data_IF_313516408228
#
_entry.id   IF_313516408228
#
_cell.length_a   1.000
_cell.length_b   1.000
_cell.length_c   1.000
_cell.angle_alpha   90.00
_cell.angle_beta   90.00
_cell.angle_gamma   90.00
#
_symmetry.space_group_name_H-M   'P 1'
#
loop_
_entity.id
_entity.type
_entity.pdbx_description
1 polymer ?
#
# COMPACT_ATOMS: atom_id res chain seq x y z
N UNK A 1 19.63 2.69 -15.30
CA UNK A 1 18.93 3.15 -16.77
C UNK A 1 17.56 3.19 -16.35
N UNK A 2 16.60 3.98 -16.02
CA UNK A 2 16.57 5.71 -16.50
C UNK A 2 15.28 6.12 -16.77
N UNK A 3 15.10 6.78 -15.55
CA UNK A 3 14.04 7.50 -15.12
C UNK A 3 14.03 8.90 -15.48
N UNK A 4 13.38 9.88 -16.08
CA UNK A 4 13.35 11.04 -16.29
C UNK A 4 13.67 11.57 -15.51
N UNK A 5 14.68 12.74 -14.80
CA UNK A 5 15.20 13.34 -13.75
C UNK A 5 14.19 14.42 -13.79
N UNK A 6 12.99 15.13 -14.25
CA UNK A 6 11.81 16.00 -14.27
C UNK A 6 10.43 15.53 -13.43
N UNK A 7 10.39 14.48 -13.15
CA UNK A 7 9.00 13.60 -12.46
C UNK A 7 9.62 13.60 -11.01
N UNK A 8 10.97 13.81 -10.67
CA UNK A 8 11.19 13.40 -9.26
C UNK A 8 11.86 14.79 -8.36
N UNK A 9 11.55 15.82 -9.19
CA UNK A 9 12.31 17.29 -8.33
C UNK A 9 11.76 18.05 -7.44
N UNK A 10 10.89 17.49 -6.90
CA UNK A 10 9.87 17.88 -5.31
C UNK A 10 8.63 17.18 -5.43
N UNK A 11 8.16 17.00 -4.13
CA UNK A 11 6.82 16.51 -3.92
C UNK A 11 6.37 18.18 -3.80
N UNK A 12 4.76 17.71 -4.55
CA UNK A 12 3.82 19.01 -4.59
C UNK A 12 2.47 18.78 -3.61
N UNK A 13 3.19 19.21 -2.52
CA UNK A 13 2.80 18.99 -0.97
C UNK A 13 0.97 19.67 -1.11
N UNK A 14 1.10 20.95 -1.99
CA UNK A 14 -0.96 21.32 -2.32
C UNK A 14 -1.77 20.28 -2.84
N UNK A 15 -1.11 19.83 -3.82
CA UNK A 15 -1.68 18.78 -4.49
C UNK A 15 -1.81 17.69 -3.47
N UNK A 16 -1.31 17.38 -3.26
CA UNK A 16 -0.50 15.69 -2.24
C UNK A 16 -1.71 16.20 -0.90
N UNK A 17 -2.18 17.07 -0.53
CA UNK A 17 -2.67 17.65 0.55
C UNK A 17 -4.53 17.35 -0.07
N UNK A 18 -4.42 18.08 -1.42
CA UNK A 18 -5.84 17.92 -1.93
C UNK A 18 -6.30 16.64 -2.05
N UNK A 19 -5.08 15.66 -3.07
CA UNK A 19 -6.02 14.60 -3.56
C UNK A 19 -5.84 13.56 -2.31
N UNK A 20 -5.59 13.78 -0.98
CA UNK A 20 -5.19 13.11 0.08
C UNK A 20 -7.25 13.15 0.37
N UNK A 21 -7.54 14.83 0.48
CA UNK A 21 -8.97 15.39 0.83
C UNK A 21 -9.64 14.79 0.12
N UNK A 22 -9.48 14.82 -1.15
CA UNK A 22 -10.56 13.92 -1.98
C UNK A 22 -10.24 12.51 -1.85
N UNK A 23 -10.07 12.34 -1.01
CA UNK A 23 -9.81 10.35 -0.67
C UNK A 23 -9.09 9.53 -1.88
N UNK A 24 -8.12 10.59 -2.60
CA UNK A 24 -7.34 9.80 -3.19
C UNK A 24 -5.85 8.80 -1.95
N UNK A 25 -5.26 7.77 -2.53
CA UNK A 25 -3.76 7.62 -2.23
C UNK A 25 -3.32 7.94 -3.01
N UNK A 26 -1.88 7.80 -1.98
CA UNK A 26 -0.13 8.44 -2.75
C UNK A 26 -0.47 7.74 -4.02
N UNK A 27 0.07 8.42 -5.27
CA UNK A 27 0.11 7.74 -6.52
C UNK A 27 -0.95 7.79 -7.43
N UNK A 28 -2.33 7.88 -7.05
CA UNK A 28 -3.40 7.77 -7.78
C UNK A 28 -3.47 9.25 -8.06
N UNK A 29 -4.21 9.22 -9.66
CA UNK A 29 -4.64 10.58 -10.06
C UNK A 29 -5.74 10.44 -10.22
N UNK A 30 -7.25 9.13 -9.81
CA UNK A 30 -8.60 9.38 -10.12
C UNK A 30 -8.91 8.70 -8.85
N UNK A 31 -10.06 8.80 -8.82
CA UNK A 31 -10.82 7.37 -7.62
C UNK A 31 -10.61 6.16 -8.59
N UNK A 32 -10.78 4.82 -8.07
CA UNK A 32 -10.72 3.54 -8.65
C UNK A 32 -11.84 3.69 -9.21
N UNK A 33 -11.78 2.67 -10.38
CA UNK A 33 -12.89 2.47 -11.30
C UNK A 33 -13.66 1.14 -10.51
N UNK A 34 -13.58 0.51 -9.68
CA UNK A 34 -14.02 -0.47 -8.97
C UNK A 34 -13.94 -1.62 -9.74
N UNK A 35 -13.12 -1.73 -10.68
CA UNK A 35 -12.65 -3.30 -11.72
C UNK A 35 -11.95 -3.58 -11.84
N UNK A 36 -10.81 -3.47 -10.55
CA UNK A 36 -9.82 -4.58 -10.34
C UNK A 36 -10.38 -5.81 -9.81
N UNK A 37 -11.59 -5.93 -9.59
CA UNK A 37 -11.76 -7.93 -9.14
C UNK A 37 -12.34 -8.30 -10.39
N UNK A 38 -12.86 -7.47 -11.21
CA UNK A 38 -13.16 -8.71 -12.64
C UNK A 38 -11.60 -8.35 -14.00
N UNK A 39 -10.72 -7.46 -13.58
CA UNK A 39 -9.55 -7.44 -14.15
C UNK A 39 -9.08 -8.57 -13.78
N UNK A 40 -8.89 -8.97 -12.43
CA UNK A 40 -7.75 -10.13 -11.44
C UNK A 40 -8.41 -11.24 -12.41
N UNK A 41 -9.92 -11.44 -12.11
CA UNK A 41 -10.42 -12.90 -12.94
C UNK A 41 -10.44 -13.00 -14.31
N UNK A 42 -10.15 -12.10 -14.97
CA UNK A 42 -9.30 -12.19 -16.29
C UNK A 42 -8.04 -12.20 -16.67
N UNK A 43 -7.17 -11.78 -15.72
CA UNK A 43 -5.92 -11.42 -15.83
C UNK A 43 -5.56 -13.41 -15.23
N UNK A 44 -5.80 -14.21 -14.40
CA UNK A 44 -6.41 -15.54 -13.92
C UNK A 44 -6.79 -16.28 -15.10
N UNK A 45 -7.70 -16.01 -15.65
CA UNK A 45 -8.03 -16.76 -16.94
C UNK A 45 -7.01 -16.78 -17.62
N UNK A 46 -6.21 -15.88 -18.39
CA UNK A 46 -5.55 -15.28 -19.18
C UNK A 46 -3.86 -16.19 -18.97
N UNK A 47 -3.80 -16.04 -18.07
CA UNK A 47 -2.17 -16.75 -17.07
C UNK A 47 -2.89 -18.22 -17.42
N UNK A 48 -3.57 -18.71 -16.74
CA UNK A 48 -4.03 -20.48 -16.96
C UNK A 48 -4.05 -20.63 -18.52
N UNK A 49 -4.69 -20.11 -19.41
CA UNK A 49 -4.66 -19.96 -21.36
C UNK A 49 -3.09 -20.36 -21.65
N UNK A 50 -2.43 -18.93 -20.91
CA UNK A 50 -0.97 -19.44 -21.59
C UNK A 50 0.29 -20.30 -20.57
N UNK A 51 -0.63 -21.44 -19.99
CA UNK A 51 -0.06 -22.44 -19.29
C UNK A 51 0.67 -22.09 -17.68
N UNK A 52 0.49 -20.57 -17.55
CA UNK A 52 1.36 -20.51 -16.46
C UNK A 52 0.32 -20.26 -15.26
N UNK A 53 1.52 -21.15 -13.76
CA UNK A 53 0.15 -21.56 -13.07
C UNK A 53 0.30 -20.10 -11.66
N UNK A 54 0.88 -19.11 -11.89
CA UNK A 54 1.42 -17.62 -10.98
C UNK A 54 1.40 -16.52 -11.64
N UNK A 55 1.35 -15.50 -10.61
CA UNK A 55 1.69 -14.32 -11.04
C UNK A 55 2.01 -13.15 -9.79
N UNK A 56 3.33 -12.71 -10.17
CA UNK A 56 4.07 -12.05 -9.58
C UNK A 56 4.10 -10.06 -9.82
N UNK A 57 4.13 -9.46 -8.69
CA UNK A 57 3.79 -8.48 -8.52
C UNK A 57 4.75 -7.76 -7.20
N UNK A 58 5.02 -6.00 -7.67
CA UNK A 58 5.78 -5.60 -6.59
C UNK A 58 4.74 -4.33 -5.76
N UNK A 59 4.67 -4.43 -4.64
CA UNK A 59 3.88 -2.99 -4.01
C UNK A 59 4.24 -1.96 -3.69
N UNK A 60 3.81 -0.99 -4.56
CA UNK A 60 4.91 0.04 -5.04
C UNK A 60 4.73 1.39 -3.58
N UNK A 61 2.99 0.97 -3.05
CA UNK A 61 2.79 1.75 -1.96
C UNK A 61 1.75 1.00 -1.04
N UNK A 62 1.87 1.29 0.28
CA UNK A 62 1.31 0.21 0.90
C UNK A 62 -0.16 -0.57 1.00
N UNK A 63 -1.21 0.84 0.49
CA UNK A 63 -2.44 0.49 0.13
C UNK A 63 -2.40 -0.20 -0.96
N UNK A 64 -1.35 -0.62 -1.77
CA UNK A 64 -1.22 -1.20 -3.02
C UNK A 64 -1.12 -2.42 -2.15
N UNK A 65 -0.25 -3.12 -1.66
CA UNK A 65 0.40 -4.18 -0.76
C UNK A 65 -1.24 -5.17 -0.34
N UNK A 66 -2.04 -3.95 1.04
CA UNK A 66 -3.06 -4.82 1.10
C UNK A 66 -4.13 -5.10 0.25
N UNK A 67 -4.55 -3.96 -1.03
CA UNK A 67 -5.31 -4.10 -1.88
C UNK A 67 -5.06 -5.36 -2.22
N UNK A 68 -3.60 -6.12 -2.77
CA UNK A 68 -3.46 -7.41 -3.21
C UNK A 68 -3.84 -8.52 -2.13
N UNK A 69 -3.59 -8.28 -0.98
CA UNK A 69 -3.96 -9.46 0.10
C UNK A 69 -5.27 -9.36 -0.07
N UNK A 70 -6.22 -8.51 -0.18
CA UNK A 70 -7.83 -8.82 -0.91
C UNK A 70 -8.36 -9.61 -1.78
N UNK A 71 -7.53 -9.68 -2.84
CA UNK A 71 -7.44 -10.48 -4.17
C UNK A 71 -6.75 -11.53 -3.90
N UNK A 72 -6.21 -12.14 -2.68
CA UNK A 72 -5.81 -13.59 -2.80
C UNK A 72 -3.98 -13.75 -3.19
N UNK A 73 -3.53 -12.05 -2.80
CA UNK A 73 -1.96 -12.73 -3.55
C UNK A 73 -1.54 -12.94 -2.10
N UNK A 74 0.12 -13.26 -1.79
CA UNK A 74 0.70 -13.53 -0.83
C UNK A 74 2.11 -13.14 -1.02
N UNK A 75 2.92 -13.16 0.41
CA UNK A 75 4.06 -12.31 0.16
C UNK A 75 5.07 -13.43 -0.28
N UNK A 76 6.42 -13.28 -1.45
CA UNK A 76 7.33 -13.75 -1.80
C UNK A 76 8.78 -13.13 -0.98
N UNK A 77 8.60 -11.38 -0.58
CA UNK A 77 9.35 -10.82 0.45
C UNK A 77 8.43 -9.87 0.95
N UNK A 78 8.58 -9.35 2.29
CA UNK A 78 7.89 -8.21 2.97
C UNK A 78 6.56 -8.53 3.55
N UNK A 79 6.06 -9.97 3.84
CA UNK A 79 5.10 -9.88 5.09
C UNK A 79 5.46 -9.73 6.73
N UNK A 80 6.29 -9.87 7.44
CA UNK A 80 6.51 -9.37 8.03
C UNK A 80 6.74 -7.98 8.42
N UNK A 81 7.43 -7.15 7.47
CA UNK A 81 7.48 -5.90 7.74
C UNK A 81 6.08 -5.07 7.27
N UNK A 82 5.31 -5.78 6.20
CA UNK A 82 3.49 -5.56 6.77
C UNK A 82 3.35 -5.58 8.24
N UNK A 83 3.65 -6.92 8.90
CA UNK A 83 3.23 -7.31 10.13
C UNK A 83 3.88 -6.28 11.03
N UNK A 84 4.84 -5.93 10.75
CA UNK A 84 5.33 -4.95 11.62
C UNK A 84 4.87 -3.83 11.69
N UNK A 85 4.53 -3.29 10.53
CA UNK A 85 3.85 -1.89 10.00
C UNK A 85 2.46 -1.61 10.70
N UNK A 86 1.84 -3.29 10.61
CA UNK A 86 0.27 -2.79 11.97
C UNK A 86 0.51 -2.67 13.35
N UNK A 87 1.52 -3.45 13.59
CA UNK A 87 1.66 -3.09 15.23
C UNK A 87 1.92 -2.16 15.39
N UNK A 88 3.08 -1.33 14.81
CA UNK A 88 3.87 0.28 14.95
C UNK A 88 2.36 1.10 14.82
N UNK A 89 1.56 1.33 13.88
CA UNK A 89 0.53 1.76 13.98
C UNK A 89 -0.68 1.53 14.95
N UNK A 90 -0.73 0.59 15.95
CA UNK A 90 -1.32 0.23 17.11
C UNK A 90 -1.16 1.67 18.11
N UNK A 91 -1.83 1.31 18.93
CA UNK A 91 -2.13 2.04 20.64
C UNK A 91 -0.39 2.02 21.02
N UNK A 92 0.27 2.56 21.37
CA UNK A 92 1.84 2.02 22.05
C UNK A 92 3.07 1.69 20.88
N UNK A 93 2.01 1.88 19.43
CA UNK A 93 3.66 1.44 18.41
C UNK A 93 4.41 2.99 18.42
N UNK A 94 5.64 2.90 17.72
CA UNK A 94 6.49 4.20 17.92
C UNK A 94 5.70 4.84 16.57
N UNK A 95 5.63 4.24 15.48
CA UNK A 95 4.73 5.05 14.00
C UNK A 95 3.18 5.79 15.03
N UNK A 96 2.69 4.86 15.82
CA UNK A 96 1.60 5.47 16.50
C UNK A 96 1.60 7.02 16.92
N UNK A 97 2.87 6.67 17.86
CA UNK A 97 3.47 7.92 18.65
C UNK A 97 3.92 9.16 17.57
N UNK A 98 3.97 9.12 16.25
CA UNK A 98 4.76 9.85 15.67
C UNK A 98 3.31 10.34 14.89
N UNK A 99 2.13 9.89 14.78
CA UNK A 99 1.03 10.51 14.56
C UNK A 99 0.67 12.06 15.17
N UNK A 100 1.57 12.74 15.54
CA UNK A 100 1.25 13.68 16.35
C UNK A 100 0.67 15.19 15.45
N UNK A 101 0.44 14.75 14.21
CA UNK A 101 -0.25 16.26 13.45
C UNK A 101 0.76 17.40 12.95
N UNK A 102 2.20 16.98 13.03
CA UNK A 102 3.15 17.45 11.94
C UNK A 102 2.82 17.76 11.18
N UNK A 103 2.41 17.04 9.88
CA UNK A 103 2.00 17.14 8.67
C UNK A 103 0.30 17.08 8.74
N UNK A 104 -0.42 17.25 7.73
CA UNK A 104 -2.00 17.13 7.45
C UNK A 104 -1.71 15.39 7.21
N UNK A 105 -0.62 14.88 6.69
CA UNK A 105 -0.81 13.21 6.20
C UNK A 105 -0.40 12.22 7.87
N UNK A 106 0.36 12.97 9.09
CA UNK A 106 0.46 12.06 10.02
C UNK A 106 -0.76 12.36 11.19
N UNK A 107 -1.53 12.92 10.97
CA UNK A 107 -3.11 13.34 11.90
C UNK A 107 -3.27 12.47 12.69
N UNK A 108 -3.84 12.39 13.56
CA UNK A 108 -4.50 10.94 14.52
C UNK A 108 -6.00 10.48 13.79
N UNK A 109 -5.93 9.45 13.81
CA UNK A 109 -7.09 8.72 12.71
C UNK A 109 -6.54 8.27 11.05
N UNK A 110 -5.01 8.44 11.10
CA UNK A 110 -4.49 7.73 9.63
C UNK A 110 -4.32 6.68 10.08
N UNK A 111 -3.82 6.07 11.45
CA UNK A 111 -4.15 4.99 11.44
C UNK A 111 -4.76 3.64 11.46
N UNK A 112 -6.19 4.55 10.88
CA UNK A 112 -7.38 3.33 11.32
C UNK A 112 -7.61 3.30 9.81
N UNK A 113 -7.31 3.82 8.65
CA UNK A 113 -7.84 3.37 7.38
C UNK A 113 -6.43 3.30 6.68
N UNK A 114 -6.46 2.76 5.61
CA UNK A 114 -5.81 1.68 4.55
C UNK A 114 -4.79 3.11 3.88
N UNK A 115 -5.80 3.82 3.45
CA UNK A 115 -5.24 5.33 2.65
C UNK A 115 -4.70 6.05 3.41
N UNK A 116 -5.09 6.35 4.54
CA UNK A 116 -4.33 7.09 5.72
C UNK A 116 -3.10 6.70 6.55
N UNK A 117 -2.74 5.21 6.63
CA UNK A 117 -1.45 4.51 6.86
C UNK A 117 -0.77 5.02 5.61
N UNK A 118 -1.30 5.00 4.05
CA UNK A 118 -0.27 4.79 2.84
C UNK A 118 0.20 6.58 3.19
N UNK A 119 -0.54 7.59 2.95
CA UNK A 119 -0.04 8.87 3.16
C UNK A 119 1.02 8.77 4.16
N UNK A 120 0.83 8.53 5.67
CA UNK A 120 1.82 8.54 5.96
C UNK A 120 2.98 8.17 6.20
N UNK A 121 2.69 7.04 5.55
CA UNK A 121 4.21 6.44 4.98
C UNK A 121 5.05 7.00 3.98
N UNK A 122 4.17 7.27 3.32
CA UNK A 122 4.36 8.49 1.52
C UNK A 122 4.88 9.62 1.99
N UNK A 123 4.79 10.27 3.48
CA UNK A 123 5.00 11.38 4.21
C UNK A 123 6.40 11.02 5.16
N UNK A 124 6.80 9.72 5.08
CA UNK A 124 8.09 9.22 5.74
C UNK A 124 8.51 9.10 7.04
N UNK A 125 7.23 8.42 7.57
CA UNK A 125 6.39 8.13 9.03
C UNK A 125 7.58 7.29 9.48
N UNK A 126 8.38 6.42 8.50
CA UNK A 126 8.82 5.16 8.68
C UNK A 126 10.45 5.27 9.27
N UNK A 127 10.68 6.00 8.19
CA UNK A 127 12.39 6.85 8.70
C UNK A 127 12.60 7.56 10.01
N UNK A 128 11.03 7.97 10.34
CA UNK A 128 11.51 9.49 11.43
C UNK A 128 10.95 8.22 12.73
N UNK A 129 10.21 7.35 12.53
CA UNK A 129 10.11 6.45 13.67
C UNK A 129 10.83 5.32 13.96
N UNK A 130 10.95 4.58 12.87
CA UNK A 130 11.92 3.47 12.78
C UNK A 130 13.27 3.43 12.43
N UNK A 131 13.38 3.81 11.52
CA UNK A 131 14.73 4.55 10.94
C UNK A 131 14.80 3.33 9.71
N UNK A 132 13.82 3.21 9.42
CA UNK A 132 13.41 1.89 7.99
C UNK A 132 12.71 2.73 6.65
N UNK A 133 13.27 2.47 5.60
CA UNK A 133 12.38 2.80 4.73
C UNK A 133 11.43 2.07 4.27
N UNK A 134 10.73 2.61 3.10
CA UNK A 134 9.27 1.85 2.50
C UNK A 134 10.42 0.68 1.61
N UNK A 135 10.13 -0.29 1.63
CA UNK A 135 10.58 -1.74 1.15
C UNK A 135 9.48 -1.74 -0.04
N UNK A 136 9.49 -1.94 -0.88
CA UNK A 136 8.12 -2.15 -1.82
C UNK A 136 8.22 -3.89 -2.16
N UNK A 137 7.20 -4.84 -1.35
CA UNK A 137 7.11 -6.03 -1.28
C UNK A 137 6.58 -6.96 -2.31
N UNK A 138 7.29 -7.52 -2.89
CA UNK A 138 7.48 -8.97 -3.46
C UNK A 138 6.15 -9.72 -3.11
N UNK A 139 4.95 -9.43 -4.24
CA UNK A 139 4.07 -10.84 -3.75
C UNK A 139 3.61 -11.62 -5.00
N UNK A 140 2.87 -12.48 -4.57
CA UNK A 140 2.53 -13.38 -5.56
C UNK A 140 1.25 -14.22 -5.30
N UNK A 141 0.62 -14.65 -6.73
CA UNK A 141 -1.03 -15.32 -6.04
C UNK A 141 -0.81 -16.76 -7.26
N UNK A 142 -1.02 -17.43 -6.64
CA UNK A 142 -1.26 -18.98 -7.45
C UNK A 142 -2.93 -18.73 -7.96
N UNK A 143 -2.76 -19.41 -9.31
CA UNK A 143 -4.13 -19.04 -9.65
C UNK A 143 -5.14 -20.41 -9.00
N UNK A 144 -6.11 -20.29 -9.10
CA UNK A 144 -7.68 -20.71 -8.14
C UNK A 144 -6.91 -20.77 -6.83
N UNK A 145 -6.21 -20.15 -6.17
CA UNK A 145 -6.04 -20.48 -5.04
C UNK A 145 -6.32 -18.93 -4.26
N UNK A 146 -7.01 -18.53 -3.14
CA UNK A 146 -6.70 -17.79 -2.14
C UNK A 146 -6.19 -17.97 -1.11
N UNK A 147 -5.05 -16.62 -0.64
CA UNK A 147 -4.47 -16.98 0.58
C UNK A 147 -4.69 -17.07 1.85
N UNK A 148 -5.63 -16.08 2.02
CA UNK A 148 -6.33 -14.90 3.14
C UNK A 148 -5.55 -14.47 3.70
N UNK A 149 -4.76 -13.62 3.34
CA UNK A 149 -3.12 -13.31 4.28
C UNK A 149 -4.24 -11.86 3.99
N UNK A 150 -4.41 -11.25 5.76
CA UNK A 150 -4.51 -10.03 6.10
C UNK A 150 -3.93 -9.52 7.08
N UNK A 151 -2.68 -8.31 6.50
CA UNK A 151 -1.47 -7.73 7.46
C UNK A 151 -2.47 -6.51 8.18
N UNK A 152 -3.51 -6.34 7.62
CA UNK A 152 -4.33 -5.00 8.39
C UNK A 152 -5.34 -5.34 8.64
N UNK A 153 -5.52 -6.05 9.85
CA UNK A 153 -7.14 -6.38 10.34
C UNK A 153 -7.94 -5.07 10.81
N UNK A 154 -9.24 -5.13 10.23
CA UNK A 154 -10.16 -4.15 10.95
C UNK A 154 -10.39 -3.36 9.83
N UNK A 155 -9.24 -3.63 8.82
CA UNK A 155 -9.54 -2.37 7.75
C UNK A 155 -10.26 -1.06 7.35
N UNK A 156 -10.45 -0.42 7.89
CA UNK A 156 -11.21 0.50 6.61
C UNK A 156 -10.38 1.25 5.74
N UNK A 157 -11.07 1.31 4.29
CA UNK A 157 -10.41 1.52 2.96
C UNK A 157 -10.47 2.91 2.68
#
# INVERSE_FOLDING_TARGET
>A
MGGTLYGTRSRNIYEEIRAMEDGLAPGMVRPGLRLLGKFIKWLERFTLSIGLKSITLGALYYHNAIFWERYGFNYFRGLKFMQMIDREFRPGGAIYERLDGCTPFRRRGMERTVRGRSWAIYDGILPDALGEDWESPQMYKMIGRDFHVNTFPEQVY
#
